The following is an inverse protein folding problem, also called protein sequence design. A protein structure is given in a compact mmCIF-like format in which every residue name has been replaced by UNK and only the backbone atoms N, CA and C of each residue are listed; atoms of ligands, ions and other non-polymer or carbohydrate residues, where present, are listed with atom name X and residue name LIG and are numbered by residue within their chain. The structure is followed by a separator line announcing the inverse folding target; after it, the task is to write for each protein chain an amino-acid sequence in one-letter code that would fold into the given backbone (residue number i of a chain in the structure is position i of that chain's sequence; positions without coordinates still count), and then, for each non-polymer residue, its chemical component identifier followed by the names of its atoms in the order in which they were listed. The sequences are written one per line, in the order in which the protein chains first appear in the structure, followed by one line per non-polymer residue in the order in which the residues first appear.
data_IF_801386792570
#
_entry.id   IF_801386792570
#
_cell.length_a   1.000
_cell.length_b   1.000
_cell.length_c   1.000
_cell.angle_alpha   90.00
_cell.angle_beta   90.00
_cell.angle_gamma   90.00
#
_symmetry.space_group_name_H-M   'P 1'
#
loop_
_entity.id
_entity.type
_entity.pdbx_description
1 polymer ?
#
# COMPACT_ATOMS: atom_id res chain seq x y z
N UNK A 1 53.41 27.28 -21.18
CA UNK A 1 52.86 25.65 -21.20
C UNK A 1 52.22 25.25 -19.66
N UNK A 2 52.48 25.71 -18.49
CA UNK A 2 52.05 25.51 -17.29
C UNK A 2 50.62 25.98 -17.13
N UNK A 3 50.72 27.40 -17.68
CA UNK A 3 48.68 27.88 -17.41
C UNK A 3 47.52 27.02 -18.04
N UNK A 4 48.27 26.67 -19.36
CA UNK A 4 47.01 25.87 -19.63
C UNK A 4 46.76 24.37 -19.13
N UNK A 5 48.21 23.79 -17.86
CA UNK A 5 47.79 22.43 -17.86
C UNK A 5 46.76 23.15 -16.80
N UNK A 6 47.11 23.94 -15.55
CA UNK A 6 46.23 23.99 -14.21
C UNK A 6 44.52 24.13 -15.19
N UNK A 7 44.29 24.98 -15.86
CA UNK A 7 42.85 25.07 -16.70
C UNK A 7 42.36 24.18 -16.80
N UNK A 8 43.00 22.99 -17.68
CA UNK A 8 42.74 21.55 -18.28
C UNK A 8 42.03 20.86 -16.80
N UNK A 9 43.48 20.97 -15.79
CA UNK A 9 42.65 20.31 -14.15
C UNK A 9 41.83 20.99 -13.78
N UNK A 10 41.56 22.39 -13.95
CA UNK A 10 40.20 22.77 -12.89
C UNK A 10 39.09 22.23 -13.92
N UNK A 11 39.10 22.37 -15.06
CA UNK A 11 38.01 21.69 -16.18
C UNK A 11 37.75 20.24 -16.21
N UNK A 12 38.47 19.03 -15.97
CA UNK A 12 38.70 18.14 -15.64
C UNK A 12 37.97 18.04 -13.94
N UNK A 13 38.34 18.40 -13.00
CA UNK A 13 37.80 18.74 -11.61
C UNK A 13 36.24 19.07 -11.79
N UNK A 14 36.09 20.49 -12.42
CA UNK A 14 34.69 20.38 -12.48
C UNK A 14 33.59 19.20 -12.91
N UNK A 15 34.39 18.98 -13.92
CA UNK A 15 33.33 17.47 -14.57
C UNK A 15 33.40 16.51 -13.59
N UNK A 16 34.45 16.12 -12.74
CA UNK A 16 34.09 15.20 -11.54
C UNK A 16 33.22 15.69 -11.01
N UNK A 17 33.24 16.82 -9.95
CA UNK A 17 32.15 17.31 -9.54
C UNK A 17 30.54 17.22 -9.74
N UNK A 18 30.38 17.53 -11.22
CA UNK A 18 29.35 17.17 -12.16
C UNK A 18 28.74 15.58 -11.67
N UNK A 19 29.52 14.67 -11.75
CA UNK A 19 29.01 13.53 -12.49
C UNK A 19 28.79 12.81 -11.03
N UNK A 20 28.85 13.26 -9.75
CA UNK A 20 28.50 13.29 -8.06
C UNK A 20 26.65 13.73 -8.11
N UNK A 21 26.35 14.82 -8.97
CA UNK A 21 25.28 15.46 -8.48
C UNK A 21 23.56 14.31 -9.05
N UNK A 22 24.32 13.41 -10.35
CA UNK A 22 23.11 13.31 -11.28
C UNK A 22 22.57 11.45 -10.89
N UNK A 23 23.07 11.39 -9.49
CA UNK A 23 22.48 10.44 -8.08
C UNK A 23 21.66 10.29 -8.38
N UNK A 24 20.08 10.70 -8.74
CA UNK A 24 18.89 10.68 -8.04
C UNK A 24 18.37 9.60 -7.82
N UNK A 25 18.31 9.12 -6.50
CA UNK A 25 17.70 7.94 -5.83
C UNK A 25 16.21 8.14 -5.80
N UNK A 26 15.51 7.79 -6.61
CA UNK A 26 13.94 7.44 -6.34
C UNK A 26 13.53 6.62 -5.18
N UNK A 27 13.13 6.71 -3.95
CA UNK A 27 12.49 5.79 -3.01
C UNK A 27 11.06 5.11 -3.57
N UNK A 28 12.04 3.73 -3.47
CA UNK A 28 10.84 2.50 -3.80
C UNK A 28 9.67 2.76 -3.17
N UNK A 29 8.68 2.23 -3.97
CA UNK A 29 7.32 2.81 -3.27
C UNK A 29 6.54 3.95 -3.63
N UNK A 30 7.29 4.77 -4.15
CA UNK A 30 6.84 6.73 -3.95
C UNK A 30 6.09 6.88 -5.36
N UNK A 31 6.43 6.00 -6.45
CA UNK A 31 6.45 6.23 -8.16
C UNK A 31 4.80 5.74 -7.78
N UNK A 32 3.60 6.68 -8.87
CA UNK A 32 2.65 5.79 -9.17
C UNK A 32 2.82 4.74 -10.06
N UNK A 33 1.81 3.60 -9.50
CA UNK A 33 1.83 2.41 -10.82
C UNK A 33 0.46 2.71 -11.92
N UNK A 34 0.88 3.05 -12.86
CA UNK A 34 -0.03 2.93 -14.27
C UNK A 34 -0.83 1.94 -14.50
N UNK A 35 -1.96 2.64 -14.72
CA UNK A 35 -3.08 0.57 -14.86
C UNK A 35 -4.05 0.79 -16.53
N UNK A 36 -3.76 0.59 -16.85
CA UNK A 36 -4.29 0.46 -18.58
C UNK A 36 -5.76 -0.40 -18.49
N UNK A 37 -6.85 0.25 -18.87
CA UNK A 37 -8.54 -0.55 -19.01
C UNK A 37 -8.23 -1.86 -19.26
N UNK A 38 -9.05 -2.52 -18.57
CA UNK A 38 -8.84 -4.30 -18.07
C UNK A 38 -7.81 -4.55 -17.10
N UNK A 39 -6.67 -3.96 -16.39
CA UNK A 39 -5.67 -4.30 -16.19
C UNK A 39 -6.35 -5.33 -14.30
N UNK A 40 -5.68 -6.06 -13.88
CA UNK A 40 -6.42 -6.55 -12.72
C UNK A 40 -6.02 -5.76 -11.41
N UNK A 41 -6.94 -5.29 -10.28
CA UNK A 41 -6.38 -4.25 -9.74
C UNK A 41 -6.48 -5.23 -8.39
N UNK A 42 -5.78 -5.91 -7.02
CA UNK A 42 -5.89 -6.39 -6.47
C UNK A 42 -6.12 -5.65 -5.01
N UNK A 43 -7.29 -5.56 -4.32
CA UNK A 43 -6.93 -4.86 -3.16
C UNK A 43 -6.76 -5.05 -2.29
N UNK A 44 -5.83 -4.45 -1.23
CA UNK A 44 -5.66 -4.89 -0.24
C UNK A 44 -6.29 -3.77 1.41
N UNK A 45 -5.61 -5.05 2.14
CA UNK A 45 -6.73 -4.36 3.41
C UNK A 45 -5.43 -3.58 4.31
N UNK A 46 -5.66 -3.23 5.44
CA UNK A 46 -4.74 -2.47 6.30
C UNK A 46 -5.41 -3.09 7.93
N UNK A 47 -4.56 -2.83 8.55
CA UNK A 47 -5.23 -2.86 10.14
C UNK A 47 -6.50 -2.08 10.25
N UNK A 48 -7.06 -2.84 11.25
CA UNK A 48 -8.56 -2.30 12.11
C UNK A 48 -8.20 -1.00 12.93
N UNK A 49 -8.50 0.19 12.65
CA UNK A 49 -8.52 1.10 13.65
C UNK A 49 -9.96 1.26 14.79
N UNK A 50 -9.76 1.23 16.09
CA UNK A 50 -11.22 0.90 16.95
C UNK A 50 -11.25 3.09 17.18
N UNK A 51 -12.23 2.93 17.24
CA UNK A 51 -12.97 5.13 18.02
C UNK A 51 -11.96 4.62 19.90
N UNK A 52 -12.17 3.53 20.18
CA UNK A 52 -12.48 2.84 21.73
C UNK A 52 -11.08 2.55 22.27
N UNK A 53 -10.15 2.29 21.34
CA UNK A 53 -9.04 1.63 22.21
C UNK A 53 -7.80 2.25 20.98
N UNK A 54 -6.76 2.67 21.41
CA UNK A 54 -5.72 3.36 21.00
C UNK A 54 -4.91 2.03 20.12
N UNK A 55 -5.40 0.61 20.15
CA UNK A 55 -4.30 -0.37 19.94
C UNK A 55 -4.75 -1.14 18.68
N UNK A 56 -4.04 -0.82 17.16
CA UNK A 56 -4.41 -1.88 16.35
C UNK A 56 -5.39 -2.70 16.06
N UNK A 57 -5.87 -3.49 15.22
CA UNK A 57 -5.96 -4.86 15.41
C UNK A 57 -5.57 -5.88 13.57
N UNK A 58 -5.31 -6.68 13.60
CA UNK A 58 -5.01 -7.15 12.14
C UNK A 58 -6.37 -7.04 11.71
N UNK A 59 -6.17 -7.23 10.51
CA UNK A 59 -7.43 -7.35 9.69
C UNK A 59 -8.43 -8.34 9.55
N UNK A 60 -7.01 -9.91 9.67
CA UNK A 60 -8.32 -10.95 9.93
C UNK A 60 -8.43 -11.55 11.47
N UNK A 61 -8.36 -10.42 12.60
CA UNK A 61 -8.72 -11.03 13.99
C UNK A 61 -10.32 -10.91 13.68
N UNK A 62 -11.02 -10.49 12.85
CA UNK A 62 -12.45 -10.74 12.90
C UNK A 62 -12.87 -11.73 11.48
N UNK A 63 -13.71 -12.44 11.71
CA UNK A 63 -14.33 -13.47 11.03
C UNK A 63 -14.37 -12.90 9.75
N UNK A 64 -13.40 -12.34 8.79
CA UNK A 64 -13.55 -12.00 7.60
C UNK A 64 -13.93 -12.71 6.45
N UNK A 65 -13.98 -12.69 5.41
CA UNK A 65 -13.43 -13.48 3.87
C UNK A 65 -11.83 -13.71 4.05
N UNK A 66 -11.30 -14.96 4.03
CA UNK A 66 -9.72 -15.37 4.35
C UNK A 66 -9.64 -15.48 2.73
N UNK A 67 -8.17 -14.81 2.05
CA UNK A 67 -7.20 -15.80 0.98
C UNK A 67 -6.86 -17.50 1.44
N UNK A 68 -6.47 -17.56 0.65
CA UNK A 68 -5.64 -19.34 0.95
C UNK A 68 -4.39 -18.94 1.42
N UNK A 69 -3.90 -17.50 0.90
CA UNK A 69 -2.32 -17.22 1.75
C UNK A 69 -2.61 -15.69 2.35
N UNK A 70 -2.47 -15.33 3.25
CA UNK A 70 -2.10 -14.45 3.98
C UNK A 70 -0.78 -13.68 3.78
N UNK A 71 -0.24 -12.54 2.87
CA UNK A 71 0.66 -11.94 2.34
C UNK A 71 0.89 -10.77 2.39
N UNK A 72 1.91 -10.04 3.81
CA UNK A 72 1.92 -8.74 4.25
C UNK A 72 3.14 -8.52 3.14
N UNK A 73 2.59 -6.82 2.05
CA UNK A 73 2.77 -6.26 1.45
C UNK A 73 2.89 -4.72 1.77
N UNK A 74 3.53 -4.30 2.23
CA UNK A 74 4.33 -2.68 2.46
C UNK A 74 4.82 -2.55 1.34
N UNK A 75 4.01 -1.30 0.69
CA UNK A 75 5.05 -0.38 -0.69
C UNK A 75 5.70 0.53 -0.04
N UNK A 76 6.00 1.20 0.29
CA UNK A 76 6.20 2.40 1.06
C UNK A 76 7.06 2.22 1.99
N UNK A 77 8.34 3.15 2.65
CA UNK A 77 9.23 2.99 3.78
C UNK A 77 8.22 3.67 4.94
N UNK A 78 7.37 5.00 4.50
CA UNK A 78 6.46 5.73 5.61
C UNK A 78 5.34 4.48 5.72
N UNK A 79 4.88 3.60 5.51
CA UNK A 79 4.07 2.22 5.58
C UNK A 79 4.53 1.46 6.57
N UNK A 80 5.96 1.34 6.49
CA UNK A 80 6.62 0.06 7.49
C UNK A 80 7.06 1.23 8.73
N UNK A 81 7.26 2.22 8.55
CA UNK A 81 8.08 2.82 9.92
C UNK A 81 6.53 3.65 10.67
N UNK A 82 5.55 3.74 10.00
CA UNK A 82 3.69 3.67 10.56
C UNK A 82 3.61 2.25 11.17
N UNK A 83 4.07 1.32 11.39
CA UNK A 83 3.86 -0.05 11.20
C UNK A 83 2.00 0.14 11.18
N UNK A 84 2.54 0.14 9.75
CA UNK A 84 1.35 -0.42 9.07
C UNK A 84 1.43 -1.97 8.40
N UNK A 85 -0.08 -2.40 8.90
CA UNK A 85 0.07 -4.08 8.40
C UNK A 85 -0.79 -4.08 7.38
N UNK A 86 -0.04 -4.30 6.01
CA UNK A 86 -1.01 -4.32 5.07
C UNK A 86 -1.27 -5.71 4.68
N UNK A 87 -1.71 -6.01 4.26
CA UNK A 87 -2.24 -7.55 3.88
C UNK A 87 -3.19 -7.57 2.50
N UNK A 88 -2.93 -8.87 1.37
CA UNK A 88 -3.75 -9.31 0.43
C UNK A 88 -5.05 -9.52 1.09
N UNK A 89 -6.15 -8.79 0.18
CA UNK A 89 -7.43 -9.44 0.39
C UNK A 89 -7.84 -10.37 -0.82
N UNK A 90 -9.00 -11.14 -0.48
CA UNK A 90 -9.06 -11.65 -1.72
C UNK A 90 -10.15 -10.98 -2.83
N UNK A 91 -10.25 -9.50 -2.86
CA UNK A 91 -10.89 -9.05 -3.65
C UNK A 91 -10.04 -8.40 -4.78
N UNK A 92 -10.66 -8.84 -6.33
CA UNK A 92 -10.02 -8.84 -7.56
C UNK A 92 -10.86 -7.82 -8.15
N UNK A 93 -10.95 -6.44 -8.86
CA UNK A 93 -11.64 -6.00 -9.74
C UNK A 93 -10.45 -5.94 -10.84
N UNK A 94 -11.44 -4.67 -11.90
CA UNK A 94 -10.78 -5.02 -13.48
C UNK A 94 -10.58 -3.34 -13.58
N UNK A 95 -9.70 -2.39 -13.87
CA UNK A 95 -9.52 -1.29 -13.62
C UNK A 95 -10.47 -0.77 -15.06
N UNK A 96 -11.04 0.39 -14.98
CA UNK A 96 -11.62 1.29 -15.54
C UNK A 96 -13.19 0.31 -16.10
N UNK A 97 -13.28 -0.85 -15.45
CA UNK A 97 -14.88 -1.79 -15.51
C UNK A 97 -15.68 -1.99 -14.39
N UNK A 98 -16.58 -0.71 -13.97
CA UNK A 98 -17.37 -0.54 -13.16
C UNK A 98 -18.06 -2.04 -12.58
N UNK A 99 -17.94 -2.83 -11.33
CA UNK A 99 -18.58 -3.69 -10.82
C UNK A 99 -18.73 -3.58 -9.67
N UNK A 100 -20.53 -3.43 -9.48
CA UNK A 100 -20.96 -3.59 -8.47
C UNK A 100 -21.03 -4.86 -7.98
N UNK A 101 -21.11 -5.08 -6.45
CA UNK A 101 -21.75 -6.88 -6.28
C UNK A 101 -20.97 -7.69 -5.85
N UNK A 102 -19.46 -7.54 -5.77
CA UNK A 102 -18.78 -8.53 -6.08
C UNK A 102 -18.73 -9.83 -4.56
N UNK A 103 -19.34 -10.59 -4.45
CA UNK A 103 -19.34 -11.09 -3.51
C UNK A 103 -18.24 -12.21 -3.65
N UNK A 104 -17.34 -12.36 -2.15
CA UNK A 104 -16.32 -13.12 -2.49
C UNK A 104 -16.65 -14.00 -1.44
N UNK A 105 -17.30 -14.29 -0.60
CA UNK A 105 -17.54 -15.54 0.19
C UNK A 105 -18.72 -15.16 1.44
N UNK A 106 -19.28 -16.15 1.87
CA UNK A 106 -21.05 -15.96 2.54
C UNK A 106 -20.17 -16.93 3.80
N UNK A 107 -20.51 -15.42 5.03
CA UNK A 107 -20.00 -16.14 6.34
C UNK A 107 -21.25 -16.55 7.01
N UNK A 108 -21.51 -17.32 7.83
CA UNK A 108 -22.92 -17.04 9.19
C UNK A 108 -22.13 -16.55 10.13
N UNK A 109 -22.45 -15.63 10.59
CA UNK A 109 -22.52 -14.86 11.40
C UNK A 109 -23.42 -14.94 12.95
N UNK A 110 -22.62 -15.60 14.09
CA UNK A 110 -23.74 -15.12 15.19
C UNK A 110 -23.57 -13.90 15.48
N UNK A 111 -24.77 -14.10 16.47
CA UNK A 111 -25.05 -13.08 17.53
C UNK A 111 -24.12 -11.90 17.67
N UNK A 112 -23.31 -12.55 18.68
CA UNK A 112 -22.03 -12.50 19.05
C UNK A 112 -21.09 -11.45 18.56
N UNK A 113 -20.65 -12.14 17.53
CA UNK A 113 -19.69 -11.61 16.52
C UNK A 113 -19.87 -10.74 15.33
N UNK A 114 -21.47 -10.60 15.20
CA UNK A 114 -22.09 -9.58 14.47
C UNK A 114 -22.35 -8.68 15.54
N UNK A 115 -22.18 -8.25 16.81
CA UNK A 115 -22.03 -7.36 18.00
C UNK A 115 -20.64 -7.28 17.68
N UNK A 116 -19.62 -7.86 17.74
CA UNK A 116 -18.14 -7.40 17.85
C UNK A 116 -17.82 -6.95 16.73
N UNK A 117 -17.89 -7.43 15.62
CA UNK A 117 -17.86 -6.20 14.48
C UNK A 117 -18.28 -5.13 14.46
N UNK A 118 -19.82 -5.09 14.78
CA UNK A 118 -20.25 -3.60 14.95
C UNK A 118 -19.75 -2.63 15.80
N UNK A 119 -19.37 -3.42 17.18
CA UNK A 119 -18.50 -2.15 18.12
C UNK A 119 -17.36 -2.02 17.74
N UNK A 120 -16.24 -2.41 16.90
CA UNK A 120 -14.84 -2.40 16.30
C UNK A 120 -15.15 -1.44 14.64
N UNK A 121 -16.40 -1.63 14.62
CA UNK A 121 -15.99 -1.11 12.70
C UNK A 121 -17.22 -0.09 12.76
N UNK A 122 -17.66 0.68 13.65
CA UNK A 122 -18.52 1.70 12.97
C UNK A 122 -17.96 2.54 12.75
N UNK A 123 -17.29 2.77 11.63
CA UNK A 123 -16.65 4.11 10.91
C UNK A 123 -16.51 2.92 9.56
N UNK A 124 -15.73 2.06 9.39
CA UNK A 124 -15.84 1.59 7.79
C UNK A 124 -16.16 -0.17 7.42
N UNK A 125 -17.31 0.30 6.99
CA UNK A 125 -18.67 -0.68 6.44
C UNK A 125 -18.91 -0.06 5.23
N UNK A 126 -18.41 -0.23 3.96
CA UNK A 126 -18.99 0.14 2.99
C UNK A 126 -18.63 -1.22 1.70
N UNK A 127 -19.49 -2.10 2.84
CA UNK A 127 -19.69 -3.77 2.19
C UNK A 127 -21.11 -3.72 1.27
N UNK A 128 -20.96 -3.72 -0.40
CA UNK A 128 -22.05 -3.51 -1.36
C UNK A 128 -23.22 -3.16 -0.61
N UNK A 129 -23.80 -1.96 -0.28
CA UNK A 129 -25.02 -1.74 -0.06
C UNK A 129 -25.58 -1.58 -0.92
N UNK A 130 -26.65 -2.15 -1.18
CA UNK A 130 -27.83 -2.02 -2.17
C UNK A 130 -28.27 -0.69 -1.76
#
# INVERSE_FOLDING_TARGET
MEKGLWISVCFMFLIILHFHIATSFYLPGVAPEDFHKGDPLRVKVNKLSSTKTQLPYSYYSLPYCRPDHIVDSAENLGEVLRGDRIENSPYMFKMREPQMCNVVCRLMLNAKTAKEIKEKHAAQVLHCWE
#
